data_IF_318598439870
#
_entry.id   IF_318598439870
#
_cell.length_a   1.000
_cell.length_b   1.000
_cell.length_c   1.000
_cell.angle_alpha   90.00
_cell.angle_beta   90.00
_cell.angle_gamma   90.00
#
_symmetry.space_group_name_H-M   'P 1'
#
loop_
_entity.id
_entity.type
_entity.pdbx_description
1 polymer ?
#
# COMPACT_ATOMS: atom_id res chain seq x y z
N UNK A 1 6.50 -16.97 26.84
CA UNK A 1 7.35 -16.55 25.56
C UNK A 1 6.53 -15.52 24.52
N UNK A 2 6.95 -14.77 23.85
CA UNK A 2 6.08 -13.47 23.75
C UNK A 2 5.88 -13.51 21.73
N UNK A 3 4.93 -13.38 21.23
CA UNK A 3 4.56 -13.34 19.89
C UNK A 3 4.29 -11.76 19.37
N UNK A 4 4.57 -11.24 20.33
CA UNK A 4 4.25 -9.50 20.06
C UNK A 4 5.01 -8.76 18.51
N UNK A 5 6.18 -9.34 18.17
CA UNK A 5 6.62 -9.11 17.01
C UNK A 5 5.36 -9.42 15.95
N UNK A 6 5.39 -10.74 16.17
CA UNK A 6 4.50 -11.78 15.10
C UNK A 6 3.05 -11.08 15.20
N UNK A 7 2.38 -10.64 16.00
CA UNK A 7 0.94 -10.33 16.11
C UNK A 7 1.01 -8.39 15.84
N UNK A 8 2.13 -7.72 15.80
CA UNK A 8 2.32 -6.69 14.79
C UNK A 8 2.29 -7.21 13.76
N UNK A 9 3.11 -7.51 12.95
CA UNK A 9 3.36 -7.69 11.73
C UNK A 9 1.78 -8.11 10.76
N UNK A 10 1.65 -8.87 11.86
CA UNK A 10 -0.37 -9.69 11.53
C UNK A 10 -1.13 -8.53 11.68
N UNK A 11 -0.91 -7.94 12.61
CA UNK A 11 -1.96 -6.30 12.42
C UNK A 11 -2.12 -5.34 11.69
N UNK A 12 -0.49 -5.08 11.04
CA UNK A 12 0.04 -4.25 10.16
C UNK A 12 -0.31 -4.79 8.76
N UNK A 13 -0.18 -5.82 8.35
CA UNK A 13 -0.51 -6.73 6.90
C UNK A 13 -2.50 -6.81 7.13
N UNK A 14 -2.85 -6.89 8.31
CA UNK A 14 -4.24 -6.74 7.70
C UNK A 14 -4.79 -4.90 7.90
N UNK A 15 -4.14 -4.22 8.60
CA UNK A 15 -4.70 -2.50 8.44
C UNK A 15 -4.13 -2.48 7.13
N UNK A 16 -3.12 -2.82 6.20
CA UNK A 16 -2.51 -2.59 4.79
C UNK A 16 -3.62 -3.18 3.84
N UNK A 17 -3.91 -4.60 4.05
CA UNK A 17 -5.18 -5.25 3.21
C UNK A 17 -6.82 -4.36 3.23
N UNK A 18 -6.82 -3.98 4.31
CA UNK A 18 -8.22 -3.20 4.05
C UNK A 18 -8.10 -2.32 3.44
N UNK A 19 -6.76 -1.33 3.38
CA UNK A 19 -6.83 0.24 3.03
C UNK A 19 -6.70 -0.26 1.34
N UNK A 20 -6.04 -1.35 0.93
CA UNK A 20 -5.84 -1.69 -0.35
C UNK A 20 -6.84 -2.31 -1.01
N UNK A 21 -7.44 -3.02 -0.66
CA UNK A 21 -8.94 -3.92 -1.07
C UNK A 21 -10.24 -2.90 -0.50
N UNK A 22 -10.25 -2.20 0.57
CA UNK A 22 -11.49 -1.51 0.61
C UNK A 22 -11.20 -0.21 0.49
N UNK A 23 -10.12 0.39 0.79
CA UNK A 23 -10.33 2.28 1.61
C UNK A 23 -10.25 2.60 2.63
N UNK A 24 -9.77 1.57 3.63
CA UNK A 24 -10.40 1.55 5.04
C UNK A 24 -9.33 1.85 5.55
N UNK A 25 -8.53 2.75 6.36
CA UNK A 25 -8.01 3.45 7.08
C UNK A 25 -6.57 3.91 6.73
N UNK A 26 -6.99 4.44 5.76
CA UNK A 26 -5.52 5.51 4.90
C UNK A 26 -6.19 6.43 4.06
N UNK A 27 -5.18 7.13 3.38
CA UNK A 27 -5.25 7.81 2.31
C UNK A 27 -5.11 6.84 0.89
N UNK A 28 -5.60 7.09 0.03
CA UNK A 28 -4.95 6.62 -1.58
C UNK A 28 -4.99 7.72 -2.13
N UNK A 29 -3.42 7.69 -2.99
CA UNK A 29 -2.75 8.48 -3.65
C UNK A 29 -2.21 8.40 -5.10
N UNK A 30 -2.65 9.05 -5.97
CA UNK A 30 -2.40 8.88 -7.40
C UNK A 30 -1.49 10.22 -7.83
N UNK A 31 -0.18 9.37 -8.55
CA UNK A 31 0.60 10.20 -9.34
C UNK A 31 0.05 10.63 -10.36
N UNK A 32 0.29 12.04 -10.25
CA UNK A 32 0.18 12.69 -11.93
C UNK A 32 0.12 11.72 -13.09
N UNK A 33 1.56 10.90 -13.39
CA UNK A 33 0.89 9.85 -14.33
C UNK A 33 -0.15 8.96 -14.06
N UNK A 34 -0.68 8.71 -12.98
CA UNK A 34 -1.65 7.60 -13.19
C UNK A 34 -3.22 8.40 -13.23
N UNK A 35 -2.80 10.03 -12.53
CA UNK A 35 -4.50 10.61 -12.82
C UNK A 35 -4.59 11.31 -14.19
N UNK A 36 -3.26 11.09 -15.05
CA UNK A 36 -4.25 11.55 -16.37
C UNK A 36 -4.36 10.28 -17.53
N UNK A 37 -4.36 9.11 -17.01
CA UNK A 37 -5.11 8.52 -17.42
C UNK A 37 -6.53 8.41 -17.52
N UNK A 38 -7.17 7.74 -18.90
CA UNK A 38 -8.61 7.68 -18.34
C UNK A 38 -9.43 6.93 -17.12
N UNK A 39 -10.65 7.39 -17.29
CA UNK A 39 -11.50 6.95 -15.75
C UNK A 39 -11.08 5.21 -16.12
N UNK A 40 -11.49 4.76 -17.18
CA UNK A 40 -11.39 3.39 -17.14
C UNK A 40 -10.03 2.64 -16.91
N UNK A 41 -8.94 3.21 -17.53
CA UNK A 41 -7.91 3.13 -16.97
C UNK A 41 -7.52 2.63 -15.35
N UNK A 42 -8.01 3.94 -15.28
CA UNK A 42 -7.88 3.99 -13.70
C UNK A 42 -8.49 2.99 -12.80
N UNK A 43 -9.40 2.86 -12.98
CA UNK A 43 -10.52 1.89 -12.54
C UNK A 43 -9.57 0.34 -12.57
N UNK A 44 -9.79 0.39 -13.63
CA UNK A 44 -8.68 -0.99 -13.95
C UNK A 44 -7.71 -1.42 -13.27
N UNK A 45 -6.91 -0.15 -13.32
CA UNK A 45 -5.54 0.25 -12.18
C UNK A 45 -5.94 -0.39 -10.57
N UNK A 46 -7.16 0.39 -10.31
CA UNK A 46 -7.32 0.52 -9.21
C UNK A 46 -7.76 -0.95 -8.93
N UNK A 47 -7.99 -2.01 -9.56
CA UNK A 47 -8.81 -3.09 -9.44
C UNK A 47 -7.83 -3.90 -9.71
N UNK A 48 -6.69 -3.90 -10.20
CA UNK A 48 -5.52 -4.61 -10.05
C UNK A 48 -4.90 -4.81 -8.78
N UNK A 49 -4.36 -3.55 -8.70
CA UNK A 49 -4.25 -3.15 -6.93
C UNK A 49 -4.98 -3.89 -6.09
N UNK A 50 -6.48 -3.59 -5.99
CA UNK A 50 -7.14 -4.68 -4.99
C UNK A 50 -7.17 -5.80 -4.62
N UNK A 51 -6.80 -6.47 -6.39
CA UNK A 51 -6.74 -7.98 -6.17
C UNK A 51 -5.70 -8.21 -5.90
N UNK A 52 -4.68 -8.04 -6.01
CA UNK A 52 -2.99 -8.10 -5.66
C UNK A 52 -2.72 -9.61 -5.00
N UNK A 53 -2.02 -10.58 -5.13
CA UNK A 53 -2.26 -11.20 -4.74
C UNK A 53 -0.51 -12.07 -4.44
N UNK A 54 0.26 -11.75 -5.00
CA UNK A 54 1.85 -12.26 -5.57
C UNK A 54 2.72 -11.44 -4.60
N UNK A 55 2.91 -12.25 -3.33
CA UNK A 55 3.39 -11.66 -2.54
C UNK A 55 4.50 -12.79 -2.41
N UNK A 56 6.04 -12.30 -1.88
CA UNK A 56 6.73 -13.39 -1.99
C UNK A 56 7.74 -12.93 -1.18
N UNK A 57 8.62 -13.37 -0.93
CA UNK A 57 10.11 -12.82 0.22
C UNK A 57 10.64 -11.49 -0.79
N UNK A 58 10.45 -11.57 -1.84
CA UNK A 58 11.83 -10.80 -3.05
C UNK A 58 10.18 -9.72 -3.09
N UNK A 59 9.62 -9.37 -2.70
CA UNK A 59 8.82 -8.33 -2.69
C UNK A 59 7.82 -7.90 -1.11
N UNK A 60 7.94 -8.36 -0.41
CA UNK A 60 7.04 -8.70 0.97
C UNK A 60 8.03 -9.66 1.62
N UNK A 61 9.36 -8.31 1.96
CA UNK A 61 10.12 -9.37 3.29
C UNK A 61 9.69 -9.52 4.58
N UNK A 62 9.04 -8.79 4.97
CA UNK A 62 8.50 -8.49 6.12
C UNK A 62 7.29 -8.55 6.60
N UNK A 63 6.70 -9.56 5.70
CA UNK A 63 4.87 -9.95 5.69
C UNK A 63 4.59 -8.78 5.78
N UNK A 64 4.45 -7.59 5.33
CA UNK A 64 3.38 -6.47 5.55
C UNK A 64 2.42 -6.35 4.72
N UNK A 65 2.72 -6.83 3.02
CA UNK A 65 2.14 -6.72 2.18
C UNK A 65 1.84 -5.14 2.05
N UNK A 66 2.90 -4.41 2.17
CA UNK A 66 2.96 -2.90 1.60
C UNK A 66 3.51 -2.49 0.55
N UNK A 67 3.73 -3.29 -0.38
CA UNK A 67 4.10 -3.31 -1.42
C UNK A 67 3.91 -4.23 -3.12
N UNK A 68 3.90 -3.66 -4.13
CA UNK A 68 3.45 -5.05 -4.84
C UNK A 68 3.86 -3.86 -6.68
N UNK A 69 3.65 -4.67 -7.87
CA UNK A 69 3.85 -4.32 -8.84
C UNK A 69 3.24 -5.01 -10.20
N UNK A 70 2.79 -4.82 -11.23
CA UNK A 70 2.58 -5.18 -12.25
C UNK A 70 2.67 -4.79 -13.53
N UNK A 71 2.34 -5.03 -14.47
CA UNK A 71 2.27 -4.89 -15.57
C UNK A 71 1.30 -4.93 -16.21
N UNK A 72 0.68 -2.97 -16.77
CA UNK A 72 -0.58 -2.75 -17.65
C UNK A 72 -0.60 -1.98 -18.83
N UNK A 73 -0.88 -2.56 -19.88
CA UNK A 73 -0.91 -1.67 -21.32
C UNK A 73 0.94 -1.72 -21.70
N UNK A 74 1.41 -2.51 -21.30
CA UNK A 74 2.61 -1.46 -21.53
C UNK A 74 3.84 -1.00 -20.61
N UNK A 75 3.48 -0.87 -19.62
CA UNK A 75 3.67 0.04 -18.62
C UNK A 75 3.83 -0.44 -17.18
N UNK A 76 4.47 -0.34 -16.13
CA UNK A 76 5.05 -1.16 -15.25
C UNK A 76 4.44 -0.29 -13.54
N UNK A 77 3.28 -0.59 -13.45
CA UNK A 77 2.76 0.46 -12.15
C UNK A 77 3.10 -0.62 -10.76
N UNK A 78 3.08 0.65 -9.79
CA UNK A 78 3.74 0.23 -8.81
C UNK A 78 2.87 0.89 -8.04
N UNK A 79 2.62 -0.08 -6.46
CA UNK A 79 1.97 0.70 -5.18
C UNK A 79 2.86 0.25 -4.29
N UNK A 80 2.45 1.09 -3.15
CA UNK A 80 3.24 1.38 -1.54
C UNK A 80 2.56 1.93 -0.55
N UNK A 81 2.72 1.01 0.48
CA UNK A 81 2.24 1.76 1.31
C UNK A 81 3.20 2.11 2.76
N UNK A 82 3.52 3.54 2.48
CA UNK A 82 3.90 4.00 4.11
C UNK A 82 3.70 4.83 5.11
N UNK A 83 3.72 4.66 5.97
CA UNK A 83 3.50 4.82 7.67
C UNK A 83 3.85 6.25 8.06
N UNK A 84 3.26 7.28 8.47
CA UNK A 84 3.68 8.14 8.74
C UNK A 84 2.82 8.50 10.17
N UNK A 85 3.51 9.42 10.74
CA UNK A 85 2.93 9.94 12.14
C UNK A 85 1.73 10.59 12.17
N UNK A 86 0.33 10.76 13.42
CA UNK A 86 -0.26 11.40 12.60
C UNK A 86 -0.25 12.28 12.28
N UNK A 87 0.36 12.96 12.61
CA UNK A 87 0.80 14.78 11.63
C UNK A 87 1.30 14.97 10.50
N UNK A 88 2.03 13.20 9.63
CA UNK A 88 2.29 13.53 8.72
C UNK A 88 3.54 14.17 8.59
N UNK A 89 4.47 14.26 9.80
CA UNK A 89 5.77 15.03 9.82
C UNK A 89 6.49 14.20 9.74
N UNK A 90 6.73 12.83 10.61
CA UNK A 90 7.62 11.90 10.74
C UNK A 90 7.04 10.63 10.30
N UNK A 91 8.00 9.59 10.34
CA UNK A 91 7.45 7.91 10.27
C UNK A 91 6.39 7.54 11.48
N UNK A 92 5.94 6.95 11.46
CA UNK A 92 4.97 5.88 12.51
C UNK A 92 5.75 5.34 13.32
N UNK A 93 5.94 5.80 14.48
CA UNK A 93 6.29 5.51 16.07
C UNK A 93 5.78 3.36 16.00
N UNK A 94 4.32 3.12 15.79
CA UNK A 94 3.86 1.67 15.84
C UNK A 94 2.56 1.95 14.55
N UNK A 95 2.94 1.23 13.22
CA UNK A 95 2.44 1.08 12.12
C UNK A 95 1.44 0.15 12.91
N UNK A 96 1.23 -0.86 13.70
CA UNK A 96 0.24 -1.21 14.07
C UNK A 96 -1.38 -1.04 14.65
N UNK A 97 -0.87 0.48 15.34
CA UNK A 97 -1.71 1.61 15.71
C UNK A 97 -2.82 1.97 14.82
N UNK A 98 -3.77 2.17 14.57
CA UNK A 98 -4.34 3.08 14.12
C UNK A 98 -4.18 5.04 14.40
N UNK A 99 -4.17 4.67 15.83
CA UNK A 99 -4.48 5.93 16.26
C UNK A 99 -3.20 6.59 16.35
N UNK A 100 -1.75 5.44 16.04
CA UNK A 100 -0.38 6.16 16.12
C UNK A 100 -0.06 6.35 14.38
N UNK A 101 -1.14 5.91 13.60
CA UNK A 101 -0.58 5.76 12.12
C UNK A 101 -1.34 6.49 11.08
N UNK A 102 -0.93 7.18 10.45
CA UNK A 102 -1.64 8.16 9.29
C UNK A 102 -0.63 7.16 7.88
N UNK A 103 -1.89 6.23 7.55
CA UNK A 103 -1.19 5.52 6.63
C UNK A 103 -1.79 5.65 5.35
N UNK A 104 -0.71 5.80 4.22
CA UNK A 104 -0.97 6.55 2.62
C UNK A 104 -0.64 5.28 1.74
N UNK A 105 -1.23 4.65 0.84
CA UNK A 105 -1.21 3.98 0.01
C UNK A 105 -1.24 4.73 -1.55
N UNK A 106 -0.22 4.33 -2.10
CA UNK A 106 0.23 5.65 -3.04
C UNK A 106 0.44 4.16 -4.64
N UNK A 107 -0.06 5.08 -5.71
CA UNK A 107 -0.30 3.94 -6.77
C UNK A 107 0.68 5.04 -7.92
N UNK A 108 1.71 4.68 -8.20
CA UNK A 108 2.49 5.29 -9.33
C UNK A 108 3.07 4.43 -10.50
N UNK A 109 3.42 5.13 -11.74
CA UNK A 109 4.03 4.72 -12.60
C UNK A 109 5.82 4.18 -12.06
N UNK A 110 6.68 2.80 -12.37
CA UNK A 110 7.67 2.72 -12.15
C UNK A 110 8.67 3.86 -12.04
N UNK A 111 8.44 4.85 -13.17
CA UNK A 111 8.83 5.61 -13.62
C UNK A 111 8.96 7.09 -12.41
N UNK A 112 7.96 6.94 -11.81
CA UNK A 112 7.65 8.38 -11.12
C UNK A 112 8.38 7.59 -9.45
N UNK A 113 9.16 6.63 -9.19
CA UNK A 113 9.42 6.23 -7.92
C UNK A 113 10.65 7.20 -7.66
#
# INVERSE_FOLDING_TARGET
MSNKGIDKVAKIRKLNDLLRRYGIGGQILLTRSIRSKSKEEIAEIFEKVRTFNDFHRGNDPYSERDFGSFDYKGEKIVWKVDYYSPDMKYGSEDPSDLSKCARTLTIMLDSDW
#
